data_IF_383917303669
#
_entry.id   IF_383917303669
#
_cell.length_a   1.000
_cell.length_b   1.000
_cell.length_c   1.000
_cell.angle_alpha   90.00
_cell.angle_beta   90.00
_cell.angle_gamma   90.00
#
_symmetry.space_group_name_H-M   'P 1'
#
loop_
_entity.id
_entity.type
_entity.pdbx_description
1 polymer ?
#
# COMPACT_ATOMS: atom_id res chain seq x y z
N UNK A 1 -7.81 -7.72 -1.35
CA UNK A 1 -6.88 -8.03 -2.64
C UNK A 1 -5.40 -9.18 -1.69
N UNK A 2 -4.69 -9.46 -3.19
CA UNK A 2 -3.58 -9.75 -2.75
C UNK A 2 -2.10 -8.96 -2.31
N UNK A 3 -1.37 -9.11 -1.93
CA UNK A 3 0.31 -8.40 -2.20
C UNK A 3 0.17 -8.00 -3.34
N UNK A 4 0.61 -7.35 -3.94
CA UNK A 4 1.42 -6.27 -5.54
C UNK A 4 2.52 -7.47 -5.82
N UNK A 5 2.94 -7.19 -7.10
CA UNK A 5 3.87 -7.92 -7.40
C UNK A 5 5.12 -7.19 -7.28
N UNK A 6 6.72 -8.02 -7.25
CA UNK A 6 7.26 -7.04 -6.70
C UNK A 6 7.66 -5.92 -7.70
N UNK A 7 7.57 -6.00 -8.88
CA UNK A 7 8.01 -5.39 -10.23
C UNK A 7 6.99 -3.90 -9.70
N UNK A 8 5.79 -4.10 -9.20
CA UNK A 8 4.57 -3.10 -9.07
C UNK A 8 5.06 -2.20 -8.03
N UNK A 9 6.20 -2.86 -6.55
CA UNK A 9 6.35 -1.98 -5.36
C UNK A 9 7.51 -1.43 -5.32
N UNK A 10 7.43 -0.30 -5.04
CA UNK A 10 8.35 0.75 -5.03
C UNK A 10 9.09 0.37 -3.86
N UNK A 11 8.53 0.37 -2.73
CA UNK A 11 8.89 0.11 -1.11
C UNK A 11 7.90 -0.75 -0.10
N UNK A 12 8.35 -1.45 0.48
CA UNK A 12 7.55 -2.24 1.64
C UNK A 12 8.00 -1.78 2.85
N UNK A 13 7.04 -1.54 3.66
CA UNK A 13 6.98 -1.39 5.28
C UNK A 13 5.88 -2.15 6.09
N UNK A 14 6.86 -2.14 7.28
CA UNK A 14 6.08 -2.36 8.43
C UNK A 14 5.69 -1.46 9.51
N UNK A 15 4.58 -1.65 9.33
CA UNK A 15 4.05 -0.05 10.08
C UNK A 15 2.77 -0.12 11.36
N UNK A 16 3.22 0.11 12.48
CA UNK A 16 2.50 -0.17 13.01
C UNK A 16 1.02 0.30 13.43
N UNK A 17 -0.12 -0.60 14.18
CA UNK A 17 -1.29 -0.04 14.59
C UNK A 17 -0.75 0.72 15.61
N UNK A 18 -1.87 1.55 15.74
CA UNK A 18 -3.54 2.00 14.81
C UNK A 18 -2.76 2.87 13.71
N UNK A 19 -3.73 3.05 12.68
CA UNK A 19 -3.55 3.71 11.74
C UNK A 19 -2.82 3.50 10.48
N UNK A 20 -2.36 2.10 10.41
CA UNK A 20 -1.63 1.28 8.84
C UNK A 20 -2.01 2.54 8.09
N UNK A 21 -3.09 2.72 7.45
CA UNK A 21 -3.58 3.95 6.15
C UNK A 21 -2.49 4.92 6.46
N UNK A 22 -3.13 5.63 7.47
CA UNK A 22 -2.61 6.94 7.95
C UNK A 22 -1.15 6.95 7.39
N UNK A 23 0.09 6.15 8.32
CA UNK A 23 1.48 6.36 8.10
C UNK A 23 1.81 5.49 6.77
N UNK A 24 0.96 4.83 6.19
CA UNK A 24 1.34 4.18 4.60
C UNK A 24 1.55 5.18 3.66
N UNK A 25 0.09 6.35 4.00
CA UNK A 25 0.25 7.56 3.26
C UNK A 25 1.39 8.43 3.52
N UNK A 26 1.16 8.40 4.21
CA UNK A 26 2.46 9.42 4.90
C UNK A 26 3.81 9.16 4.60
N UNK A 27 4.14 7.74 4.32
CA UNK A 27 5.25 6.77 3.42
C UNK A 27 4.92 7.53 1.94
N UNK A 28 3.63 7.12 1.06
CA UNK A 28 3.91 7.55 -0.22
C UNK A 28 3.85 9.00 -0.29
N UNK A 29 3.69 9.97 0.51
CA UNK A 29 3.80 11.42 0.45
C UNK A 29 5.45 11.73 0.82
N UNK A 30 6.17 11.24 0.93
CA UNK A 30 7.38 11.64 1.27
C UNK A 30 8.48 10.18 0.23
N UNK A 31 7.96 9.78 -0.53
CA UNK A 31 8.38 8.73 -2.17
C UNK A 31 7.78 9.67 -3.08
N UNK A 32 9.03 10.63 -3.86
CA UNK A 32 7.83 11.31 -5.07
C UNK A 32 7.90 10.57 -6.31
N UNK A 33 7.84 8.64 -6.37
CA UNK A 33 7.28 8.02 -7.17
C UNK A 33 6.53 7.71 -6.69
N UNK A 34 5.92 7.56 -5.49
CA UNK A 34 4.60 7.03 -5.06
C UNK A 34 3.32 7.57 -5.53
N UNK A 35 2.50 7.16 -5.83
CA UNK A 35 1.07 7.47 -6.54
C UNK A 35 0.34 6.21 -6.00
N UNK A 36 0.07 5.63 -5.09
CA UNK A 36 -0.54 5.09 -4.39
C UNK A 36 -0.06 4.41 -3.22
N UNK A 37 -0.92 3.15 -2.72
CA UNK A 37 -0.69 2.10 -1.74
C UNK A 37 -1.43 1.59 -1.66
N UNK A 38 -0.99 -0.15 -1.00
CA UNK A 38 -1.20 -1.19 -0.76
C UNK A 38 -0.92 -1.72 0.35
N UNK A 39 -2.30 -1.66 1.28
CA UNK A 39 -1.63 -1.59 2.36
C UNK A 39 -3.05 -3.50 3.22
N UNK A 40 -2.79 -3.76 4.26
CA UNK A 40 -3.11 -4.48 5.34
C UNK A 40 -3.44 -4.21 6.27
N UNK A 41 -4.40 -4.66 7.08
CA UNK A 41 -4.71 -4.08 8.47
C UNK A 41 -3.86 -5.75 9.50
N UNK A 42 -3.52 -5.68 10.60
CA UNK A 42 -3.07 -6.91 10.63
C UNK A 42 -2.43 -6.61 12.50
N UNK A 43 -2.74 -7.00 13.33
CA UNK A 43 -2.11 -7.14 14.76
C UNK A 43 -0.96 -8.04 14.70
N UNK A 44 -0.63 -8.69 14.08
CA UNK A 44 1.22 -9.14 14.10
C UNK A 44 2.17 -8.14 12.80
N UNK A 45 3.49 -8.04 13.54
CA UNK A 45 4.54 -7.09 12.92
C UNK A 45 4.71 -7.59 11.57
N UNK A 46 3.99 -7.70 10.75
CA UNK A 46 4.31 -8.00 9.15
C UNK A 46 4.65 -7.03 8.30
N UNK A 47 4.98 -7.16 7.14
CA UNK A 47 4.90 -6.06 5.93
C UNK A 47 3.44 -6.24 5.67
N UNK A 48 2.84 -4.54 5.78
CA UNK A 48 1.61 -4.53 5.76
C UNK A 48 1.52 -3.15 4.71
N UNK A 49 2.13 -2.59 4.61
CA UNK A 49 2.35 -1.55 3.91
C UNK A 49 3.54 -1.54 2.21
N UNK A 50 2.56 -1.19 1.49
CA UNK A 50 3.59 -1.39 -0.30
C UNK A 50 3.22 0.13 -1.06
N UNK A 51 4.48 1.32 -0.77
CA UNK A 51 3.97 1.99 -1.84
C UNK A 51 4.47 1.56 -3.12
N UNK A 52 3.56 2.06 -4.25
CA UNK A 52 3.25 1.53 -5.63
C UNK A 52 3.75 2.77 -6.62
N UNK A 53 3.72 2.84 -7.92
CA UNK A 53 4.14 3.72 -8.85
C UNK A 53 2.94 3.00 -10.01
N UNK A 54 1.88 2.22 -9.58
CA UNK A 54 0.51 1.32 -10.25
C UNK A 54 -0.74 2.70 -10.70
N UNK A 55 -0.28 3.79 -12.09
CA UNK A 55 -1.37 4.23 -12.89
C UNK A 55 -2.37 3.54 -12.93
N UNK A 56 -2.23 1.71 -13.42
CA UNK A 56 -3.43 1.13 -13.89
C UNK A 56 -4.67 0.73 -12.91
N UNK A 57 -5.56 1.29 -13.46
CA UNK A 57 -6.73 0.75 -12.51
C UNK A 57 -6.45 -1.20 -12.48
N UNK A 58 -6.31 -1.77 -11.23
CA UNK A 58 -6.37 -2.85 -11.14
C UNK A 58 -8.01 -3.72 -10.19
N UNK A 59 -8.39 -4.65 -11.34
CA UNK A 59 -9.93 -4.89 -10.81
C UNK A 59 -9.57 -5.31 -9.22
N UNK A 60 -10.30 -4.87 -8.20
CA UNK A 60 -10.60 -5.17 -6.94
C UNK A 60 -10.84 -6.31 -6.41
N UNK A 61 -9.72 -7.37 -7.10
CA UNK A 61 -10.73 -8.58 -6.60
C UNK A 61 -10.48 -8.96 -5.59
N UNK A 62 -11.53 -9.32 -4.76
CA UNK A 62 -11.81 -9.78 -3.79
C UNK A 62 -11.45 -10.39 -2.97
N UNK A 63 -10.43 -11.17 -3.36
CA UNK A 63 -9.55 -12.59 -2.68
C UNK A 63 -8.51 -11.70 -1.65
N UNK A 64 -8.24 -11.52 -0.15
CA UNK A 64 -7.54 -11.78 0.25
C UNK A 64 -7.14 -9.92 1.10
N UNK A 65 -6.62 -10.08 2.35
CA UNK A 65 -6.39 -9.38 3.57
C UNK A 65 -6.03 -7.45 3.13
N UNK A 66 -5.60 -7.23 1.47
CA UNK A 66 -4.99 -6.01 1.28
C UNK A 66 -6.12 -5.26 0.69
N UNK A 67 -6.05 -4.06 1.26
CA UNK A 67 -6.55 -3.02 0.34
C UNK A 67 -5.92 -1.73 -0.65
N UNK A 68 -6.06 -1.69 -1.68
CA UNK A 68 -5.32 -0.92 -2.74
C UNK A 68 -6.17 0.50 -3.12
N UNK A 69 -5.11 1.61 -2.66
CA UNK A 69 -5.93 2.82 -2.66
C UNK A 69 -4.32 3.41 -3.63
N UNK A 70 -5.46 3.84 -4.91
CA UNK A 70 -4.78 4.87 -5.78
C UNK A 70 -5.09 6.18 -5.94
N UNK A 71 -4.39 7.29 -6.52
CA UNK A 71 -4.87 8.59 -7.12
C UNK A 71 -4.47 9.64 -5.57
N UNK A 72 -3.47 9.32 -4.93
CA UNK A 72 -3.40 9.77 -3.95
C UNK A 72 -1.94 11.25 -4.35
N UNK A 73 -3.08 12.17 -4.25
CA UNK A 73 -2.36 12.95 -5.10
C UNK A 73 -1.61 13.95 -4.15
N UNK A 74 -0.12 14.14 -4.43
CA UNK A 74 1.15 14.98 -3.48
C UNK A 74 1.23 16.25 -3.32
#
# INVERSE_FOLDING_TARGET
GPPLPSDEVISSHNVENPAVQIKCLTLCYKEPKCVGINYRITTIKVKNCQLNNVTKKRDTTTSGDWTLLHDIEA
#
